data_IF_792219545012
#
_entry.id   IF_792219545012
#
_cell.length_a   1.000
_cell.length_b   1.000
_cell.length_c   1.000
_cell.angle_alpha   90.00
_cell.angle_beta   90.00
_cell.angle_gamma   90.00
#
_symmetry.space_group_name_H-M   'P 1'
#
loop_
_entity.id
_entity.type
_entity.pdbx_description
1 polymer ?
#
# COMPACT_ATOMS: atom_id res chain seq x y z
N UNK A 1 -15.30 -1.77 -30.75
CA UNK A 1 -15.01 -3.02 -30.48
C UNK A 1 -13.03 -2.41 -30.71
N UNK A 2 -12.80 -1.54 -31.24
CA UNK A 2 -11.01 -1.28 -31.51
C UNK A 2 -10.40 -1.03 -30.17
N UNK A 3 -10.55 -0.62 -29.25
CA UNK A 3 -10.33 -0.44 -27.85
C UNK A 3 -9.95 -1.51 -26.95
N UNK A 4 -10.73 -2.55 -27.32
CA UNK A 4 -10.33 -4.14 -26.06
C UNK A 4 -8.93 -4.26 -26.85
N UNK A 5 -8.34 -4.02 -27.54
CA UNK A 5 -6.96 -4.32 -28.31
C UNK A 5 -5.71 -3.50 -27.80
N UNK A 6 -6.08 -1.99 -26.80
CA UNK A 6 -5.09 -1.61 -26.61
C UNK A 6 -5.06 -1.27 -24.66
N UNK A 7 -5.33 -2.70 -24.23
CA UNK A 7 -5.39 -2.79 -22.68
C UNK A 7 -4.01 -3.21 -22.62
N UNK A 8 -3.70 -2.33 -21.56
CA UNK A 8 -2.38 -3.28 -21.11
C UNK A 8 -2.47 -3.52 -19.75
N UNK A 9 -1.79 -3.73 -18.80
CA UNK A 9 -1.69 -4.00 -17.13
C UNK A 9 -0.88 -3.16 -16.76
N UNK A 10 -1.45 -2.14 -16.04
CA UNK A 10 -0.51 -1.20 -14.99
C UNK A 10 0.57 -1.97 -13.93
N UNK A 11 -0.05 -2.94 -13.78
CA UNK A 11 0.64 -4.02 -12.28
C UNK A 11 -0.39 -4.79 -12.39
N UNK A 12 0.56 -5.80 -11.35
CA UNK A 12 -0.33 -7.41 -10.90
C UNK A 12 -0.55 -7.47 -9.71
N UNK A 13 -1.80 -8.08 -9.46
CA UNK A 13 -1.43 -8.14 -8.31
C UNK A 13 -1.76 -7.48 -6.96
N UNK A 14 -2.62 -6.23 -7.19
CA UNK A 14 -2.51 -4.80 -6.54
C UNK A 14 -3.80 -4.66 -6.02
N UNK A 15 -3.77 -4.44 -5.02
CA UNK A 15 -5.15 -4.44 -4.47
C UNK A 15 -6.28 -3.59 -4.69
N UNK A 16 -7.41 -3.56 -4.36
CA UNK A 16 -8.60 -2.66 -4.65
C UNK A 16 -8.51 -1.69 -3.61
N UNK A 17 -8.44 -1.26 -2.85
CA UNK A 17 -7.45 0.50 -2.15
C UNK A 17 -6.16 0.04 -2.64
N UNK A 18 -5.94 1.40 -3.80
CA UNK A 18 -4.75 1.68 -4.30
C UNK A 18 -4.49 3.07 -3.89
N UNK A 19 -3.18 4.06 -3.75
CA UNK A 19 -3.11 4.99 -3.98
C UNK A 19 -2.00 5.41 -5.15
N UNK A 20 -2.30 6.26 -5.82
CA UNK A 20 -1.65 7.26 -6.91
C UNK A 20 -1.19 8.42 -6.79
N UNK A 21 -0.32 8.93 -6.12
CA UNK A 21 0.26 9.90 -5.53
C UNK A 21 1.50 10.67 -6.24
N UNK A 22 1.83 12.17 -6.62
CA UNK A 22 2.44 12.55 -6.85
C UNK A 22 3.78 12.68 -5.99
N UNK A 23 4.87 12.29 -6.45
CA UNK A 23 5.80 12.70 -5.21
C UNK A 23 7.15 13.40 -5.59
N UNK A 24 8.28 14.18 -4.90
CA UNK A 24 9.14 14.74 -5.34
C UNK A 24 9.64 14.35 -6.92
N UNK A 25 10.39 15.57 -7.46
CA UNK A 25 10.82 14.84 -8.89
C UNK A 25 9.62 14.54 -9.77
N UNK A 26 8.52 15.40 -9.59
CA UNK A 26 7.12 15.14 -10.57
C UNK A 26 6.64 13.15 -10.65
N UNK A 27 7.45 12.59 -10.16
CA UNK A 27 7.16 11.22 -10.72
C UNK A 27 5.47 10.63 -9.61
N UNK A 28 5.03 9.57 -10.12
CA UNK A 28 4.07 9.31 -9.28
C UNK A 28 4.32 7.99 -8.85
N UNK A 29 3.95 7.61 -6.93
CA UNK A 29 4.27 6.47 -6.34
C UNK A 29 2.82 5.57 -6.06
N UNK A 30 2.68 4.50 -6.98
CA UNK A 30 1.70 3.56 -6.77
C UNK A 30 1.82 2.85 -5.50
N UNK A 31 1.26 2.40 -4.38
CA UNK A 31 0.92 2.38 -3.16
C UNK A 31 -0.22 1.18 -3.39
N UNK A 32 0.15 0.00 -2.60
CA UNK A 32 -1.18 -1.31 -2.71
C UNK A 32 -0.22 -2.34 -1.70
N UNK A 33 -1.55 -2.93 -0.82
CA UNK A 33 -1.06 -4.04 -0.42
C UNK A 33 -1.08 -5.07 -1.06
N UNK A 34 -0.06 -6.16 -1.41
CA UNK A 34 0.05 -7.15 -2.59
C UNK A 34 -1.29 -8.01 -1.47
N UNK A 35 -1.60 -8.31 -3.38
CA UNK A 35 -2.92 -9.79 -3.13
C UNK A 35 -4.38 -9.31 -2.03
N UNK A 36 -4.39 -8.09 -1.94
CA UNK A 36 -5.62 -7.28 -1.14
C UNK A 36 -5.04 -7.66 0.27
N UNK A 37 -4.71 -8.97 1.01
CA UNK A 37 -4.28 -9.10 2.01
C UNK A 37 -2.87 -9.58 2.42
N UNK A 38 -1.66 -9.84 1.39
CA UNK A 38 -0.87 -10.64 2.21
C UNK A 38 -0.03 -9.26 3.12
N UNK A 39 0.65 -9.86 3.67
CA UNK A 39 1.58 -9.45 4.40
C UNK A 39 2.61 -8.49 3.92
N UNK A 40 2.29 -7.74 2.78
CA UNK A 40 3.84 -6.88 1.77
C UNK A 40 3.28 -5.96 1.95
N UNK A 41 3.68 -4.60 1.89
CA UNK A 41 3.24 -3.46 1.06
C UNK A 41 4.11 -2.95 -0.05
N UNK A 42 3.94 -2.94 -1.20
CA UNK A 42 4.72 -2.38 -2.13
C UNK A 42 4.42 -0.97 -2.83
N UNK A 43 5.44 -0.11 -3.33
CA UNK A 43 5.71 0.76 -3.90
C UNK A 43 5.85 0.33 -5.56
N UNK A 44 5.18 1.02 -6.17
CA UNK A 44 5.67 1.03 -8.21
C UNK A 44 5.63 2.45 -8.17
N UNK A 45 7.02 3.09 -8.82
CA UNK A 45 6.98 4.23 -9.93
C UNK A 45 7.00 4.44 -11.11
N UNK A 46 5.94 5.70 -11.83
CA UNK A 46 6.07 6.07 -12.74
C UNK A 46 6.25 7.47 -13.08
N UNK A 47 6.36 7.77 -14.19
CA UNK A 47 6.19 8.75 -14.77
C UNK A 47 4.72 9.99 -15.14
N UNK A 48 3.67 8.98 -15.03
CA UNK A 48 3.11 9.27 -15.17
C UNK A 48 1.31 8.60 -14.29
N UNK A 49 0.42 9.48 -14.14
CA UNK A 49 -0.52 8.88 -13.06
C UNK A 49 -1.13 7.46 -13.43
N UNK A 50 -0.74 6.84 -14.59
CA UNK A 50 -1.70 5.74 -15.37
C UNK A 50 -0.23 4.89 -15.74
N UNK A 51 0.60 5.00 -15.58
CA UNK A 51 2.24 4.33 -16.10
C UNK A 51 2.64 4.67 -17.25
N UNK A 52 3.59 3.70 -17.87
CA UNK A 52 3.78 2.44 -17.11
C UNK A 52 4.80 2.54 -15.91
N UNK A 53 3.87 1.55 -14.96
CA UNK A 53 4.85 1.79 -13.28
C UNK A 53 6.13 0.47 -13.61
N UNK A 54 6.95 0.75 -12.88
CA UNK A 54 8.08 0.11 -12.98
C UNK A 54 8.37 -1.18 -12.36
N UNK A 55 9.59 -1.11 -11.64
CA UNK A 55 9.64 -2.95 -11.00
C UNK A 55 9.19 -2.48 -9.19
N UNK A 56 8.32 -3.55 -8.73
CA UNK A 56 7.66 -3.55 -7.43
C UNK A 56 8.84 -2.70 -6.40
N UNK A 57 8.65 -2.36 -5.58
CA UNK A 57 9.84 -2.13 -4.17
C UNK A 57 9.11 -2.44 -3.19
N UNK A 58 9.58 -3.45 -2.36
CA UNK A 58 9.24 -3.36 -1.31
C UNK A 58 9.33 -2.45 -0.17
N UNK A 59 8.03 -2.18 0.67
CA UNK A 59 8.14 -1.00 1.39
C UNK A 59 8.68 -1.66 3.00
N UNK A 60 7.42 -2.37 3.05
CA UNK A 60 7.33 -2.75 4.19
C UNK A 60 7.01 -4.41 4.37
N UNK A 61 7.04 -5.27 5.44
CA UNK A 61 6.54 -6.36 5.88
C UNK A 61 5.72 -6.14 7.02
N UNK A 62 4.50 -6.81 6.94
CA UNK A 62 3.19 -6.45 8.12
C UNK A 62 3.18 -7.72 9.08
N UNK A 63 3.89 -8.94 8.62
CA UNK A 63 3.85 -9.97 9.44
C UNK A 63 4.07 -9.93 11.25
N UNK A 64 5.01 -8.58 11.33
CA UNK A 64 5.25 -8.23 13.14
C UNK A 64 3.28 -8.31 13.52
N UNK A 65 2.32 -7.22 12.76
CA UNK A 65 1.41 -7.01 13.21
C UNK A 65 0.09 -8.18 13.10
N UNK A 66 0.52 -9.47 12.89
CA UNK A 66 0.31 -10.90 12.35
C UNK A 66 0.32 -11.65 13.74
N UNK A 67 0.24 -11.52 14.53
CA UNK A 67 0.59 -12.40 15.93
C UNK A 67 -0.33 -13.65 16.57
N UNK A 68 -1.64 -13.38 15.06
CA UNK A 68 -2.27 -14.57 15.43
C UNK A 68 -2.95 -15.58 14.16
N UNK A 69 -3.17 -16.59 13.95
CA UNK A 69 -3.76 -17.19 12.98
C UNK A 69 -5.03 -16.20 12.09
N UNK A 70 -5.73 -16.11 12.48
CA UNK A 70 -6.67 -15.61 12.03
C UNK A 70 -6.72 -14.28 11.75
N UNK A 71 -5.71 -13.52 12.02
CA UNK A 71 -5.28 -11.83 11.69
C UNK A 71 -4.76 -11.77 10.18
N UNK A 72 -5.02 -10.91 9.78
CA UNK A 72 -4.62 -10.58 8.06
C UNK A 72 -4.25 -8.50 8.32
N UNK A 73 -3.77 -7.98 7.36
CA UNK A 73 -3.27 -6.83 7.27
C UNK A 73 -3.57 -6.68 5.57
N UNK A 74 -4.26 -5.55 6.16
CA UNK A 74 -4.78 -4.55 4.42
C UNK A 74 -4.93 -3.03 4.15
N UNK A 75 -5.36 -3.18 3.27
CA UNK A 75 -5.69 -1.47 2.76
C UNK A 75 -4.68 -0.93 2.89
N UNK A 76 -3.42 -0.57 2.26
CA UNK A 76 -2.41 0.10 2.37
C UNK A 76 -2.52 0.96 1.47
N UNK A 77 -2.62 2.41 2.05
CA UNK A 77 -3.22 4.06 1.91
C UNK A 77 -1.69 5.07 2.21
N UNK A 78 -1.61 5.27 0.68
CA UNK A 78 -0.67 7.05 0.76
C UNK A 78 -1.70 8.19 1.52
N UNK A 79 -0.92 9.28 2.04
CA UNK A 79 -1.45 10.45 2.58
C UNK A 79 -0.60 11.49 2.63
N UNK A 80 -0.51 12.08 1.04
CA UNK A 80 0.51 12.99 0.46
C UNK A 80 -0.32 14.00 1.29
N UNK A 81 -1.44 14.35 1.69
CA UNK A 81 -1.87 15.75 2.17
C UNK A 81 -1.20 16.14 3.30
N UNK A 82 -1.01 14.92 4.43
CA UNK A 82 -0.21 14.73 5.70
C UNK A 82 0.81 14.66 5.99
N UNK A 83 1.65 14.19 4.25
CA UNK A 83 3.28 13.78 4.71
C UNK A 83 4.18 15.24 5.11
N UNK A 84 5.16 15.54 5.65
CA UNK A 84 6.09 16.14 6.12
C UNK A 84 6.87 15.55 4.41
N UNK A 85 7.75 16.99 4.28
CA UNK A 85 8.35 16.82 3.13
C UNK A 85 9.71 15.89 3.16
N UNK A 86 10.12 15.43 1.89
CA UNK A 86 10.73 14.32 1.91
C UNK A 86 10.37 13.06 2.37
N UNK A 87 8.89 12.98 2.49
CA UNK A 87 8.43 11.34 2.99
C UNK A 87 6.97 11.43 2.45
N UNK A 88 6.73 10.14 2.92
CA UNK A 88 5.19 9.65 2.50
C UNK A 88 4.81 9.00 3.49
N UNK A 89 3.56 9.18 4.03
CA UNK A 89 2.69 8.72 5.40
C UNK A 89 2.23 7.55 4.19
N UNK A 90 2.09 6.15 4.80
CA UNK A 90 1.27 5.45 4.37
C UNK A 90 0.41 4.70 5.61
N UNK A 91 -0.56 4.29 5.31
CA UNK A 91 -1.39 3.60 6.48
C UNK A 91 -1.68 2.20 6.26
N UNK A 92 -1.87 0.99 6.83
CA UNK A 92 -2.66 -0.20 6.37
C UNK A 92 -3.39 -0.40 7.83
N UNK A 93 -4.36 -1.49 7.78
CA UNK A 93 -5.38 -1.68 8.86
C UNK A 93 -4.72 -3.35 9.06
N UNK A 94 -4.55 -3.89 10.37
CA UNK A 94 -4.72 -5.38 10.89
C UNK A 94 -6.56 -5.70 10.94
N UNK A 95 -6.91 -6.78 10.94
CA UNK A 95 -8.53 -6.70 10.60
C UNK A 95 -8.50 -8.64 10.83
N UNK A 96 -9.10 -9.29 11.91
CA UNK A 96 -9.40 -10.88 11.83
C UNK A 96 -10.38 -11.51 10.83
N UNK A 97 -10.45 -12.78 10.46
CA UNK A 97 -11.72 -13.14 9.69
C UNK A 97 -12.31 -13.85 11.12
N UNK A 98 -11.93 -13.57 12.45
CA UNK A 98 -12.62 -14.64 13.14
C UNK A 98 -13.05 -12.90 13.87
N UNK A 99 -13.52 -11.99 13.56
CA UNK A 99 -13.76 -10.64 14.47
C UNK A 99 -13.91 -10.33 15.62
N UNK A 100 -14.82 -11.03 15.93
CA UNK A 100 -15.66 -11.36 16.96
C UNK A 100 -15.55 -11.57 17.76
N UNK A 101 -14.68 -13.04 18.01
CA UNK A 101 -13.90 -14.19 19.25
C UNK A 101 -12.53 -13.36 18.77
N UNK A 102 -11.82 -12.53 18.68
CA UNK A 102 -10.31 -11.60 18.75
C UNK A 102 -10.85 -10.37 19.25
N UNK A 103 -11.14 -9.38 19.17
CA UNK A 103 -11.35 -8.44 19.66
C UNK A 103 -11.59 -8.20 21.18
N UNK A 104 -12.63 -8.65 21.62
CA UNK A 104 -12.43 -8.51 23.18
C UNK A 104 -11.13 -8.68 23.72
N UNK A 105 -10.13 -9.43 23.03
CA UNK A 105 -8.71 -9.79 23.72
C UNK A 105 -8.02 -8.81 22.99
N UNK A 106 -8.10 -8.76 22.28
CA UNK A 106 -7.28 -7.59 21.21
C UNK A 106 -8.16 -5.88 20.91
N UNK A 107 -8.35 -5.38 22.03
CA UNK A 107 -8.56 -3.92 21.41
C UNK A 107 -8.15 -3.25 20.48
N UNK A 108 -7.05 -3.16 20.64
CA UNK A 108 -6.53 -2.52 19.74
C UNK A 108 -6.24 -2.92 18.38
N UNK A 109 -7.10 -4.19 17.69
CA UNK A 109 -6.78 -4.72 16.69
C UNK A 109 -7.23 -3.56 15.58
N UNK A 110 -8.78 -3.01 15.44
CA UNK A 110 -9.15 -2.84 14.18
C UNK A 110 -8.72 -1.12 14.30
N UNK A 111 -7.58 -0.66 14.52
CA UNK A 111 -6.66 0.47 13.96
C UNK A 111 -5.68 0.77 13.26
N UNK A 112 -5.38 1.76 11.78
CA UNK A 112 -4.75 2.25 10.94
C UNK A 112 -3.34 2.03 11.91
N UNK A 113 -2.64 1.41 11.43
CA UNK A 113 -1.22 1.18 11.45
C UNK A 113 -0.06 2.31 10.47
N UNK A 114 0.79 2.93 11.06
CA UNK A 114 1.50 4.16 9.79
C UNK A 114 2.67 3.57 10.12
N UNK A 115 3.48 3.82 8.05
CA UNK A 115 5.13 3.49 8.17
C UNK A 115 5.14 5.05 7.53
N UNK A 116 6.51 5.98 8.01
CA UNK A 116 7.03 6.80 6.44
C UNK A 116 7.43 5.85 5.99
N UNK A 117 7.80 6.39 4.25
CA UNK A 117 8.31 6.33 3.35
C UNK A 117 9.22 7.61 3.39
N UNK A 118 11.07 7.10 3.56
CA UNK A 118 11.52 8.71 3.28
C UNK A 118 12.36 8.18 1.59
N UNK A 119 11.72 9.22 0.95
CA UNK A 119 12.97 9.94 -0.29
C UNK A 119 14.12 10.17 -0.33
N UNK A 120 15.33 9.71 -0.41
CA UNK A 120 16.58 10.11 -0.55
C UNK A 120 16.50 11.32 -1.42
N UNK A 121 17.03 11.91 -1.05
CA UNK A 121 17.82 13.27 -1.81
C UNK A 121 18.57 12.25 -3.00
N UNK A 122 17.92 12.78 -4.10
CA UNK A 122 19.09 12.28 -5.42
C UNK A 122 20.39 12.63 -5.57
N UNK A 123 21.53 12.00 -5.60
CA UNK A 123 22.73 12.24 -6.07
C UNK A 123 23.07 13.16 -7.22
#
# INVERSE_FOLDING_TARGET
TREREQIASLADSVSNELSVSRIPGGKYALIYQYGGIFPKIYMKIGATPYGPFGEKIELWDTTKDINHPDLFTYNAKAHPAISEEGELLVSYNVNSFKFFDVIGDMPNLYRPRFIRVKFQPGN
#
